data_IF_376490455651
#
_entry.id   IF_376490455651
#
_cell.length_a   1.000
_cell.length_b   1.000
_cell.length_c   1.000
_cell.angle_alpha   90.00
_cell.angle_beta   90.00
_cell.angle_gamma   90.00
#
_symmetry.space_group_name_H-M   'P 1'
#
loop_
_entity.id
_entity.type
_entity.pdbx_description
1 polymer ?
#
# COMPACT_ATOMS: atom_id res chain seq x y z
N UNK A 1 -18.14 -11.93 -29.73
CA UNK A 1 -19.23 -11.35 -29.61
C UNK A 1 -20.18 -11.71 -28.36
N UNK A 2 -20.98 -10.69 -27.45
CA UNK A 2 -21.81 -12.05 -26.48
C UNK A 2 -20.99 -12.42 -25.40
N UNK A 3 -20.54 -11.43 -24.07
CA UNK A 3 -20.77 -12.00 -22.87
C UNK A 3 -20.21 -10.80 -22.12
N UNK A 4 -19.97 -9.63 -22.92
CA UNK A 4 -19.50 -8.29 -21.82
C UNK A 4 -20.50 -7.48 -21.49
N UNK A 5 -21.88 -7.67 -21.37
CA UNK A 5 -23.32 -6.90 -20.65
C UNK A 5 -23.60 -7.23 -18.98
N UNK A 6 -22.63 -8.28 -18.19
CA UNK A 6 -23.07 -8.49 -16.93
C UNK A 6 -22.79 -7.01 -16.46
N UNK A 7 -24.41 -6.47 -16.13
CA UNK A 7 -24.58 -4.64 -16.27
C UNK A 7 -23.93 -5.14 -13.86
N UNK A 8 -23.03 -4.81 -14.21
CA UNK A 8 -22.68 -4.71 -12.31
C UNK A 8 -22.85 -3.40 -11.77
N UNK A 9 -24.46 -3.56 -11.73
CA UNK A 9 -24.48 -2.02 -11.46
C UNK A 9 -24.87 -2.79 -9.04
N UNK A 10 -24.07 -3.24 -9.04
CA UNK A 10 -24.35 -3.51 -7.40
C UNK A 10 -22.66 -2.76 -7.31
N UNK A 11 -22.91 -1.72 -6.85
CA UNK A 11 -21.17 -0.96 -6.60
C UNK A 11 -20.50 -1.44 -5.39
N UNK A 12 -21.42 -1.89 -4.51
CA UNK A 12 -21.05 -2.62 -3.24
C UNK A 12 -20.33 -3.91 -3.04
N UNK A 13 -20.73 -4.82 -4.14
CA UNK A 13 -20.35 -6.23 -4.01
C UNK A 13 -18.82 -6.38 -4.66
N UNK A 14 -18.86 -5.53 -5.58
CA UNK A 14 -17.55 -5.41 -6.31
C UNK A 14 -16.46 -4.19 -5.35
N UNK A 15 -16.65 -3.62 -4.56
CA UNK A 15 -15.56 -2.74 -4.08
C UNK A 15 -15.04 -2.94 -3.08
N UNK A 16 -15.39 -4.09 -2.33
CA UNK A 16 -13.85 -5.08 -1.62
C UNK A 16 -13.42 -5.65 -2.32
N UNK A 17 -13.91 -6.65 -3.69
CA UNK A 17 -12.95 -7.16 -4.52
C UNK A 17 -12.06 -6.38 -5.20
N UNK A 18 -12.59 -4.85 -5.36
CA UNK A 18 -11.87 -4.13 -6.02
C UNK A 18 -10.42 -3.73 -5.56
N UNK A 19 -10.41 -3.18 -4.30
CA UNK A 19 -9.96 -2.75 -2.82
C UNK A 19 -8.82 -4.07 -2.80
N UNK A 20 -9.20 -5.72 -2.67
CA UNK A 20 -8.18 -6.40 -2.44
C UNK A 20 -7.11 -6.31 -3.67
N UNK A 21 -8.18 -6.37 -4.85
CA UNK A 21 -7.10 -6.48 -6.00
C UNK A 21 -5.75 -5.25 -6.35
N UNK A 22 -6.60 -4.11 -5.74
CA UNK A 22 -5.81 -3.11 -5.69
C UNK A 22 -4.50 -2.82 -4.48
N UNK A 23 -5.08 -3.61 -3.67
CA UNK A 23 -4.05 -3.85 -2.53
C UNK A 23 -2.95 -5.13 -2.85
N UNK A 24 -3.54 -5.97 -3.56
CA UNK A 24 -2.50 -6.84 -3.97
C UNK A 24 -1.73 -6.77 -5.15
N UNK A 25 -1.97 -5.42 -6.28
CA UNK A 25 -0.82 -4.62 -6.88
C UNK A 25 0.28 -4.01 -6.34
N UNK A 26 -0.24 -2.93 -5.21
CA UNK A 26 0.99 -2.73 -4.90
C UNK A 26 1.66 -3.72 -3.92
N UNK A 27 1.59 -4.41 -3.30
CA UNK A 27 2.01 -5.63 -2.85
C UNK A 27 3.28 -6.34 -3.42
N UNK A 28 2.32 -6.37 -4.78
CA UNK A 28 3.32 -7.05 -5.94
C UNK A 28 4.25 -6.35 -6.53
N UNK A 29 4.63 -5.50 -5.94
CA UNK A 29 5.12 -4.39 -7.19
C UNK A 29 5.03 -4.05 -8.69
N UNK A 30 3.96 -4.31 -8.90
CA UNK A 30 3.63 -4.17 -10.18
C UNK A 30 3.76 -3.07 -10.53
N UNK A 31 4.89 -2.38 -11.42
CA UNK A 31 4.97 -1.16 -12.12
C UNK A 31 3.74 -0.73 -13.06
N UNK A 32 3.69 -1.79 -13.64
CA UNK A 32 2.80 -1.55 -14.71
C UNK A 32 0.88 -0.99 -14.69
N UNK A 33 1.32 -1.42 -13.10
CA UNK A 33 -0.34 -1.06 -12.40
C UNK A 33 -0.61 0.42 -12.16
N UNK A 34 1.00 1.11 -11.61
CA UNK A 34 1.00 3.01 -11.35
C UNK A 34 -0.22 4.02 -12.32
N UNK A 35 0.00 4.07 -13.64
CA UNK A 35 -1.09 4.78 -14.44
C UNK A 35 -2.43 4.15 -14.04
N UNK A 36 -3.03 2.74 -14.25
CA UNK A 36 -4.16 2.70 -13.53
C UNK A 36 -4.73 3.03 -11.93
N UNK A 37 -3.75 2.65 -11.10
CA UNK A 37 -4.22 2.90 -9.90
C UNK A 37 -4.37 5.14 -9.81
N UNK A 38 -3.74 5.35 -10.58
CA UNK A 38 -3.91 7.28 -10.46
C UNK A 38 -5.40 7.40 -11.52
N UNK A 39 -5.36 6.47 -12.30
CA UNK A 39 -6.79 7.13 -12.76
C UNK A 39 -8.32 6.41 -11.94
N UNK A 40 -7.82 5.56 -11.10
CA UNK A 40 -8.71 5.17 -9.70
C UNK A 40 -8.84 6.32 -8.79
N UNK A 41 -7.71 6.55 -8.17
CA UNK A 41 -7.57 7.66 -7.38
C UNK A 41 -7.99 8.78 -7.93
N UNK A 42 -7.95 9.16 -8.88
CA UNK A 42 -8.73 10.28 -9.48
C UNK A 42 -10.26 10.42 -9.97
N UNK A 43 -10.89 9.18 -9.89
CA UNK A 43 -12.37 9.05 -10.06
C UNK A 43 -13.29 9.52 -9.15
N UNK A 44 -13.44 10.65 -9.47
CA UNK A 44 -14.76 10.66 -8.08
C UNK A 44 -15.81 10.25 -7.85
N UNK A 45 -16.16 9.71 -9.13
CA UNK A 45 -17.35 8.61 -9.14
C UNK A 45 -17.12 6.95 -8.51
N UNK A 46 -16.00 6.64 -8.25
CA UNK A 46 -14.97 5.17 -7.97
C UNK A 46 -15.55 5.47 -6.11
N UNK A 47 -16.00 4.17 -5.83
CA UNK A 47 -16.13 3.84 -4.47
C UNK A 47 -14.94 4.37 -3.46
N UNK A 48 -14.79 4.90 -2.27
CA UNK A 48 -13.70 5.72 -1.60
C UNK A 48 -12.47 4.41 -1.04
N UNK A 49 -13.21 2.89 -0.76
CA UNK A 49 -12.69 1.60 -0.28
C UNK A 49 -11.43 1.63 -1.48
N UNK A 50 -11.77 1.45 -2.97
CA UNK A 50 -11.22 1.54 -3.96
C UNK A 50 -10.06 2.77 -4.04
N UNK A 51 -10.78 4.29 -3.48
CA UNK A 51 -9.66 5.28 -3.83
C UNK A 51 -8.52 5.17 -2.80
N UNK A 52 -8.40 4.95 -1.81
CA UNK A 52 -7.72 4.63 -0.34
C UNK A 52 -7.11 4.08 -0.97
N UNK A 53 -7.52 2.59 -0.77
CA UNK A 53 -6.55 1.82 -1.43
C UNK A 53 -5.32 2.17 -2.73
N UNK A 54 -6.02 2.57 -3.78
CA UNK A 54 -5.09 3.28 -4.58
C UNK A 54 -3.97 3.96 -4.08
N UNK A 55 -4.10 5.28 -3.38
CA UNK A 55 -3.55 5.91 -2.86
C UNK A 55 -2.38 5.26 -2.20
N UNK A 56 -2.63 3.95 -1.13
CA UNK A 56 -1.45 3.40 -0.79
C UNK A 56 -1.10 2.47 -1.87
N UNK A 57 -1.29 2.05 -2.53
CA UNK A 57 -0.94 1.31 -3.76
C UNK A 57 0.64 1.82 -4.30
N UNK A 58 0.48 3.00 -4.59
CA UNK A 58 0.75 3.97 -5.68
C UNK A 58 1.92 4.57 -4.29
N UNK A 59 2.37 4.50 -3.44
CA UNK A 59 3.11 4.82 -2.25
C UNK A 59 3.84 3.52 -2.01
N UNK A 60 3.26 2.64 -2.08
CA UNK A 60 3.94 1.03 -2.34
C UNK A 60 4.93 0.71 -3.18
N UNK A 61 4.01 1.10 -4.61
CA UNK A 61 4.65 0.91 -5.56
C UNK A 61 6.45 2.13 -5.72
N UNK A 62 6.18 2.88 -5.35
CA UNK A 62 6.75 4.28 -4.90
C UNK A 62 6.75 4.81 -6.67
N UNK A 63 5.53 5.02 -6.86
CA UNK A 63 5.23 5.69 -8.18
C UNK A 63 5.30 6.93 -8.47
N UNK A 64 6.45 7.60 -8.66
CA UNK A 64 6.87 9.03 -8.34
C UNK A 64 5.97 9.81 -8.85
N UNK A 65 5.52 9.53 -10.00
CA UNK A 65 4.34 10.93 -10.84
C UNK A 65 3.22 10.27 -10.40
N UNK A 66 2.88 9.80 -9.29
CA UNK A 66 1.41 10.07 -8.17
C UNK A 66 1.51 11.13 -7.36
N UNK A 67 2.96 11.85 -6.91
CA UNK A 67 2.80 12.69 -5.47
C UNK A 67 1.88 14.56 -6.16
N UNK A 68 1.96 14.93 -7.19
CA UNK A 68 0.85 16.09 -7.70
C UNK A 68 -0.50 15.63 -6.88
N UNK A 69 -1.10 14.33 -7.72
CA UNK A 69 -2.34 14.01 -7.43
C UNK A 69 -2.82 13.77 -5.68
N UNK A 70 -1.52 12.71 -5.34
CA UNK A 70 -1.78 12.66 -4.20
C UNK A 70 -2.13 13.86 -3.04
N UNK A 71 -1.30 14.99 -3.08
CA UNK A 71 -1.04 16.20 -2.79
C UNK A 71 -2.70 17.18 -2.95
N UNK A 72 -3.10 16.90 -4.77
CA UNK A 72 -4.10 17.53 -4.61
C UNK A 72 -5.62 17.15 -4.22
N UNK A 73 -5.12 15.79 -3.89
CA UNK A 73 -6.58 14.93 -3.16
C UNK A 73 -6.76 15.46 -1.50
N UNK A 74 -5.51 15.30 -1.08
CA UNK A 74 -5.33 15.65 0.05
C UNK A 74 -5.66 16.82 0.73
N UNK A 75 -5.68 17.83 0.01
CA UNK A 75 -6.39 19.18 -0.24
C UNK A 75 -7.79 19.16 -0.64
N UNK A 76 -7.97 18.45 -1.38
CA UNK A 76 -9.14 19.03 -1.82
C UNK A 76 -10.84 18.85 -0.56
N UNK A 77 -11.45 19.51 -0.10
CA UNK A 77 -12.29 19.28 0.83
C UNK A 77 -12.97 18.83 0.20
N UNK A 78 -13.71 18.22 -0.72
CA UNK A 78 -14.97 17.65 -1.42
C UNK A 78 -14.17 16.10 -1.32
N UNK A 79 -13.51 15.82 -1.44
CA UNK A 79 -13.10 14.21 -1.24
C UNK A 79 -13.01 14.01 -0.03
N UNK A 80 -13.99 12.66 0.19
CA UNK A 80 -13.95 11.05 1.33
C UNK A 80 -13.02 11.86 1.98
N UNK A 81 -13.33 11.50 3.58
CA UNK A 81 -12.35 12.15 4.51
C UNK A 81 -11.66 11.00 4.60
N UNK A 82 -11.76 9.64 4.08
CA UNK A 82 -10.60 8.63 4.46
C UNK A 82 -9.47 8.37 3.45
N UNK A 83 -9.75 8.97 1.78
CA UNK A 83 -9.12 9.22 0.80
C UNK A 83 -8.06 10.02 0.91
N UNK A 84 -8.64 11.71 1.46
CA UNK A 84 -7.34 12.44 1.73
C UNK A 84 -6.59 11.95 2.80
N UNK A 85 -7.11 11.75 4.14
CA UNK A 85 -5.93 10.85 5.44
C UNK A 85 -5.26 9.45 4.61
N UNK A 86 -5.56 8.66 4.00
CA UNK A 86 -4.41 8.17 3.33
C UNK A 86 -3.64 8.38 2.00
N UNK A 87 -4.55 9.68 1.57
CA UNK A 87 -3.21 10.72 0.57
C UNK A 87 -2.13 11.31 1.27
N UNK A 88 -2.77 11.78 2.50
CA UNK A 88 -1.34 12.18 3.40
C UNK A 88 0.14 11.07 3.78
N UNK A 89 -0.84 10.37 4.01
CA UNK A 89 0.16 9.09 4.48
C UNK A 89 0.97 8.49 3.50
N UNK A 90 0.20 8.54 2.53
CA UNK A 90 1.01 8.11 0.80
C UNK A 90 1.83 8.53 0.29
N UNK A 91 1.52 10.14 1.02
CA UNK A 91 2.81 11.07 0.27
C UNK A 91 4.12 10.87 1.14
N UNK A 92 4.06 10.82 2.60
CA UNK A 92 4.83 10.88 3.59
C UNK A 92 5.52 9.55 3.28
N UNK A 93 4.89 8.34 2.77
CA UNK A 93 5.81 6.73 2.38
C UNK A 93 6.58 7.05 1.23
N UNK A 94 5.86 7.67 0.21
CA UNK A 94 5.99 8.14 -0.79
C UNK A 94 7.56 8.99 -0.80
N UNK A 95 7.73 9.84 -0.42
CA UNK A 95 8.39 10.84 -0.13
C UNK A 95 9.71 9.93 0.33
N UNK A 96 9.74 9.27 1.78
CA UNK A 96 10.80 8.30 2.06
C UNK A 96 11.35 7.47 1.59
N UNK A 97 10.06 6.71 0.41
CA UNK A 97 11.03 5.93 -0.32
C UNK A 97 11.76 6.33 -1.60
N UNK A 98 11.83 7.89 -2.08
CA UNK A 98 12.64 8.95 -3.01
C UNK A 98 13.39 9.05 -2.48
N UNK A 99 13.82 9.06 -0.96
CA UNK A 99 14.87 9.75 -0.26
C UNK A 99 15.90 8.63 -0.31
N UNK A 100 14.83 7.65 0.90
CA UNK A 100 15.83 6.14 0.27
C UNK A 100 16.66 5.70 -0.70
N UNK A 101 16.59 5.80 -2.19
CA UNK A 101 17.02 6.11 -3.26
C UNK A 101 18.26 6.84 -3.51
N UNK A 102 18.82 7.84 -3.11
CA UNK A 102 19.63 8.66 -3.05
C UNK A 102 21.00 7.47 -3.02
N UNK A 103 21.85 7.90 -3.80
CA UNK A 103 23.04 6.88 -4.02
C UNK A 103 23.80 6.54 -3.59
N UNK A 104 23.74 5.15 -2.97
CA UNK A 104 24.65 4.58 -2.37
C UNK A 104 26.12 4.75 -2.43
N UNK A 105 26.92 5.55 -2.15
CA UNK A 105 28.33 5.36 -2.32
C UNK A 105 29.15 4.28 -2.30
N UNK A 106 30.02 4.55 -3.55
CA UNK A 106 31.00 3.31 -3.52
C UNK A 106 31.59 2.97 -1.88
N UNK A 107 31.32 1.67 -1.19
CA UNK A 107 31.93 0.73 -0.91
C UNK A 107 31.69 -0.41 -0.15
N UNK A 108 32.42 -1.26 -0.67
CA UNK A 108 32.14 -3.13 -0.82
C UNK A 108 31.79 -3.54 1.26
N UNK A 109 31.41 -4.52 1.25
CA UNK A 109 31.60 -6.17 1.86
C UNK A 109 30.64 -6.93 1.35
N UNK A 110 31.41 -8.25 1.16
CA UNK A 110 29.90 -9.26 1.57
C UNK A 110 30.34 -9.85 2.29
N UNK A 111 29.06 -11.20 3.07
CA UNK A 111 29.52 -11.72 4.04
C UNK A 111 28.39 -13.25 3.48
N UNK A 112 28.72 -14.68 4.11
CA UNK A 112 28.76 -15.82 3.24
C UNK A 112 27.12 -16.17 3.48
N UNK A 113 26.71 -16.73 2.20
CA UNK A 113 25.31 -17.66 2.59
C UNK A 113 25.09 -18.81 3.25
N UNK A 114 24.55 -19.45 4.27
CA UNK A 114 24.32 -20.83 4.78
C UNK A 114 23.84 -22.09 3.82
N UNK A 115 24.41 -23.00 4.01
CA UNK A 115 23.83 -23.93 3.33
C UNK A 115 22.78 -24.68 2.69
N UNK A 116 22.44 -24.72 1.87
CA UNK A 116 21.60 -25.57 0.79
C UNK A 116 20.70 -26.87 1.57
N UNK A 117 19.66 -26.77 1.79
CA UNK A 117 18.40 -28.14 1.52
C UNK A 117 17.81 -27.57 0.32
N UNK A 118 17.62 -28.92 -0.29
CA UNK A 118 17.42 -28.61 -1.52
C UNK A 118 15.62 -27.81 -1.99
N UNK A 119 16.11 -27.30 -3.31
CA UNK A 119 14.83 -26.00 -3.55
C UNK A 119 13.68 -26.69 -4.09
N UNK A 120 13.26 -27.44 -4.68
CA UNK A 120 12.43 -28.20 -5.57
C UNK A 120 10.44 -28.51 -4.67
N UNK A 121 11.11 -29.15 -3.55
CA UNK A 121 9.71 -29.51 -2.59
C UNK A 121 8.95 -28.00 -1.90
N UNK A 122 9.72 -27.21 -1.61
CA UNK A 122 9.46 -25.96 -0.88
C UNK A 122 8.28 -25.72 -1.59
N UNK A 123 7.17 -24.95 -0.76
CA UNK A 123 6.46 -23.58 -1.14
C UNK A 123 7.25 -22.79 -1.71
N UNK A 124 6.25 -22.46 -3.26
CA UNK A 124 6.96 -21.42 -3.74
C UNK A 124 7.57 -20.19 -2.84
N UNK A 125 6.70 -19.61 -1.65
CA UNK A 125 6.86 -18.59 -0.76
C UNK A 125 8.64 -18.92 0.08
N UNK A 126 9.05 -20.20 0.27
CA UNK A 126 10.26 -20.19 0.87
C UNK A 126 11.39 -20.64 -0.05
N UNK A 127 11.08 -19.93 -1.15
CA UNK A 127 12.54 -20.23 -2.43
C UNK A 127 13.54 -19.42 -2.23
N UNK A 128 14.71 -19.00 -1.94
CA UNK A 128 15.53 -17.84 -1.92
C UNK A 128 15.78 -17.05 -3.40
N UNK A 129 15.59 -17.52 -4.31
CA UNK A 129 15.14 -17.08 -5.54
C UNK A 129 14.24 -16.59 -5.46
N UNK A 130 13.31 -16.50 -4.82
CA UNK A 130 11.94 -15.71 -4.65
C UNK A 130 12.23 -13.99 -4.53
N UNK A 131 11.76 -13.30 -5.62
CA UNK A 131 12.33 -11.81 -6.11
C UNK A 131 10.87 -11.32 -5.30
N UNK A 132 9.54 -12.12 -4.53
CA UNK A 132 8.99 -11.67 -3.47
C UNK A 132 9.93 -10.98 -2.23
N UNK A 133 10.92 -11.55 -1.81
CA UNK A 133 11.74 -11.85 -0.61
C UNK A 133 12.61 -10.01 -0.63
N UNK A 134 12.40 -9.58 -1.29
CA UNK A 134 13.41 -8.21 -1.06
C UNK A 134 12.34 -7.14 -0.85
N UNK A 135 12.95 -6.49 0.62
CA UNK A 135 12.66 -6.06 1.65
C UNK A 135 12.24 -4.48 2.20
N UNK A 136 11.77 -4.04 0.83
CA UNK A 136 11.34 -2.62 1.21
C UNK A 136 9.98 -2.28 1.26
N UNK A 137 9.20 -2.98 1.92
CA UNK A 137 7.78 -2.83 1.89
C UNK A 137 6.81 -3.66 1.45
N UNK A 138 6.82 -5.14 1.36
CA UNK A 138 5.64 -5.89 1.41
C UNK A 138 5.26 -5.57 2.89
N UNK A 139 3.96 -5.66 3.16
CA UNK A 139 3.54 -5.83 4.36
C UNK A 139 3.24 -7.45 4.51
N UNK A 140 4.36 -8.00 5.00
CA UNK A 140 4.15 -9.39 5.80
C UNK A 140 2.51 -9.40 6.47
N UNK A 141 1.61 -9.92 6.18
CA UNK A 141 0.35 -9.99 6.50
C UNK A 141 0.29 -11.20 7.91
N UNK A 142 0.08 -11.47 8.71
CA UNK A 142 -0.07 -10.35 9.72
C UNK A 142 1.75 -9.62 9.97
N UNK A 143 1.31 -8.03 10.13
CA UNK A 143 2.74 -7.82 10.56
C UNK A 143 2.94 -7.93 12.10
N UNK A 144 4.25 -7.86 12.03
CA UNK A 144 4.18 -8.42 13.66
C UNK A 144 4.10 -7.11 14.26
N UNK A 145 3.32 -6.97 15.84
CA UNK A 145 2.80 -5.92 16.25
C UNK A 145 4.31 -5.09 16.31
N UNK A 146 4.43 -3.35 16.21
CA UNK A 146 5.64 -2.71 16.54
C UNK A 146 6.58 -3.08 18.05
N UNK A 147 7.88 -3.24 17.94
CA UNK A 147 8.17 -3.54 19.18
C UNK A 147 7.92 -2.95 20.43
N UNK A 148 7.85 -3.36 21.28
CA UNK A 148 7.24 -2.47 22.82
C UNK A 148 5.84 -2.80 22.87
N UNK A 149 4.77 -2.91 21.44
CA UNK A 149 3.80 -2.95 21.89
C UNK A 149 2.83 -3.79 22.79
N UNK A 150 2.16 -3.47 23.98
CA UNK A 150 2.05 -4.17 25.04
C UNK A 150 0.15 -4.13 25.59
N UNK A 151 -0.52 -5.08 26.30
CA UNK A 151 -1.92 -5.13 26.68
C UNK A 151 -2.24 -3.66 27.20
N UNK A 152 -0.65 -3.12 27.66
CA UNK A 152 -1.37 -1.63 28.09
C UNK A 152 -2.06 -0.56 27.29
N UNK A 153 -1.18 -0.46 25.91
CA UNK A 153 -1.16 0.64 25.17
C UNK A 153 -3.45 0.33 24.09
N UNK A 154 -3.63 -0.81 24.47
CA UNK A 154 -4.95 -1.53 24.03
C UNK A 154 -5.90 -0.21 24.42
N UNK A 155 -6.01 0.19 25.79
CA UNK A 155 -6.89 1.14 25.76
C UNK A 155 -6.63 2.98 25.08
N UNK A 156 -5.53 2.97 25.03
CA UNK A 156 -4.73 4.51 24.28
C UNK A 156 -5.11 4.43 22.75
N UNK A 157 -4.85 3.12 21.99
CA UNK A 157 -4.67 2.70 20.70
C UNK A 157 -6.35 2.99 20.68
N UNK A 158 -7.36 2.07 21.47
CA UNK A 158 -9.16 2.09 21.43
C UNK A 158 -9.31 3.22 21.22
N UNK A 159 -9.17 4.30 22.25
CA UNK A 159 -9.21 5.90 21.97
C UNK A 159 -9.01 6.55 20.54
N UNK A 160 -8.08 6.27 19.88
CA UNK A 160 -7.64 6.63 18.67
C UNK A 160 -8.50 6.04 17.66
N UNK A 161 -8.59 5.07 17.88
CA UNK A 161 -9.47 4.35 16.68
C UNK A 161 -11.04 5.01 16.73
N UNK A 162 -11.49 5.23 17.95
CA UNK A 162 -12.90 5.70 18.26
C UNK A 162 -12.85 7.24 17.66
N UNK A 163 -11.81 8.29 17.66
CA UNK A 163 -11.92 9.52 17.72
C UNK A 163 -11.91 9.41 16.27
N UNK A 164 -13.11 10.29 16.11
CA UNK A 164 -13.46 10.92 14.75
C UNK A 164 -12.95 12.61 14.56
N UNK A 165 -13.61 13.20 15.81
CA UNK A 165 -12.89 14.42 16.28
C UNK A 165 -12.01 15.30 15.17
N UNK A 166 -10.42 14.77 15.82
CA UNK A 166 -9.36 14.78 15.64
C UNK A 166 -8.77 14.47 14.28
N UNK A 167 -8.11 15.37 13.72
CA UNK A 167 -7.39 15.01 12.76
C UNK A 167 -5.80 13.94 12.71
N UNK A 168 -6.04 13.05 12.00
CA UNK A 168 -4.81 11.80 12.05
C UNK A 168 -4.11 12.21 12.64
N UNK A 169 -3.10 13.01 12.24
CA UNK A 169 -2.24 13.21 12.93
C UNK A 169 -1.62 13.81 14.06
N UNK A 170 -3.00 14.64 14.72
CA UNK A 170 -3.35 14.82 16.58
C UNK A 170 -3.36 14.63 17.38
N UNK A 171 -3.59 13.18 16.99
CA UNK A 171 -4.23 11.73 17.88
C UNK A 171 -3.42 11.13 18.28
#
# INVERSE_FOLDING_TARGET
MLCLHVSLRSLCDFAVYRHEATYVLGQLGCQDAGEPLLKILKDTSENEMVRHEAAEALSALGYESSLPVLQDVAADPSAPLTVRQTCELSIHSLLSKIQGKAPAGDGAASAPAPASVDATDQPWWLREDNAYRDRQFNTVDPSEPYPNCTPADVPWLSAQLLNDEESLWNR
#
